data_IF_680370539164
#
_entry.id   IF_680370539164
#
_cell.length_a   1.000
_cell.length_b   1.000
_cell.length_c   1.000
_cell.angle_alpha   90.00
_cell.angle_beta   90.00
_cell.angle_gamma   90.00
#
_symmetry.space_group_name_H-M   'P 1'
#
loop_
_entity.id
_entity.type
_entity.pdbx_description
1 polymer ?
#
# COMPACT_ATOMS: atom_id res chain seq x y z
N UNK A 1 6.71 12.67 -12.43
CA UNK A 1 5.71 11.68 -11.63
C UNK A 1 6.02 11.48 -9.90
N UNK A 2 6.87 10.80 -10.35
CA UNK A 2 7.37 10.06 -8.93
C UNK A 2 7.89 10.94 -7.93
N UNK A 3 8.35 11.81 -8.69
CA UNK A 3 9.60 12.81 -7.62
C UNK A 3 8.91 13.97 -7.34
N UNK A 4 7.42 14.29 -7.72
CA UNK A 4 6.66 15.25 -7.57
C UNK A 4 6.42 15.08 -5.93
N UNK A 5 6.45 13.73 -5.32
CA UNK A 5 5.94 13.44 -3.84
C UNK A 5 7.55 14.09 -3.14
N UNK A 6 7.39 14.72 -2.09
CA UNK A 6 8.69 14.69 -1.03
C UNK A 6 8.92 13.86 -0.61
N UNK A 7 10.21 13.76 -0.29
CA UNK A 7 10.64 12.28 0.24
C UNK A 7 10.05 12.00 1.59
N UNK A 8 9.73 12.78 2.31
CA UNK A 8 9.05 12.57 4.07
C UNK A 8 7.63 11.81 3.65
N UNK A 9 6.92 12.59 2.52
CA UNK A 9 5.06 11.56 1.95
C UNK A 9 5.79 10.36 1.45
N UNK A 10 6.80 9.87 1.32
CA UNK A 10 7.22 8.70 0.38
C UNK A 10 6.53 7.30 1.25
N UNK A 11 5.84 7.30 2.13
CA UNK A 11 5.20 5.98 2.33
C UNK A 11 4.27 5.16 2.18
N UNK A 12 4.48 3.92 2.06
CA UNK A 12 3.41 2.91 1.61
C UNK A 12 3.13 1.85 2.63
N UNK A 13 2.16 1.89 2.71
CA UNK A 13 1.52 0.25 3.19
C UNK A 13 0.73 -0.27 2.45
N UNK A 14 0.66 -1.50 1.94
CA UNK A 14 -0.16 -2.68 1.19
C UNK A 14 -0.72 -3.40 1.52
N UNK A 15 -1.12 -4.18 0.73
CA UNK A 15 -2.25 -5.45 1.33
C UNK A 15 -1.41 -6.49 1.79
N UNK A 16 -0.15 -7.03 0.90
CA UNK A 16 0.55 -7.49 0.95
C UNK A 16 2.38 -7.27 0.07
N UNK A 17 3.20 -7.89 1.23
CA UNK A 17 4.63 -7.06 0.40
C UNK A 17 5.24 -7.02 -1.12
N UNK A 18 4.20 -6.61 -2.13
CA UNK A 18 4.30 -6.43 -3.28
C UNK A 18 5.14 -5.35 -4.08
N UNK A 19 4.89 -4.25 -3.21
CA UNK A 19 5.92 -3.00 -3.89
C UNK A 19 7.16 -2.74 -3.16
N UNK A 20 7.99 -3.78 -2.85
CA UNK A 20 9.32 -3.70 -2.46
C UNK A 20 9.99 -3.54 -3.53
N UNK A 21 10.69 -3.52 -4.87
CA UNK A 21 11.05 -3.35 -5.54
C UNK A 21 10.93 -1.94 -6.32
N UNK A 22 9.55 -1.39 -6.32
CA UNK A 22 8.78 -0.19 -6.74
C UNK A 22 9.48 0.99 -5.74
N UNK A 23 9.61 0.50 -4.23
CA UNK A 23 9.86 1.51 -3.57
C UNK A 23 11.76 1.52 -3.02
N UNK A 24 12.05 0.63 -3.55
CA UNK A 24 13.59 0.36 -3.32
C UNK A 24 14.32 1.21 -4.55
N UNK A 25 13.47 0.90 -5.80
CA UNK A 25 13.65 1.56 -7.13
C UNK A 25 13.58 3.44 -7.31
N UNK A 26 12.63 4.13 -6.32
CA UNK A 26 11.75 5.14 -6.60
C UNK A 26 12.15 5.67 -5.62
N UNK A 27 12.73 5.52 -3.95
CA UNK A 27 12.97 5.85 -2.35
C UNK A 27 11.79 6.24 -2.64
N UNK A 28 11.07 5.11 -1.80
CA UNK A 28 9.88 4.89 -1.07
C UNK A 28 10.35 3.79 0.05
N UNK A 29 9.06 4.17 0.96
CA UNK A 29 9.59 3.47 2.35
C UNK A 29 8.27 2.30 3.12
N UNK A 30 8.41 0.91 2.50
CA UNK A 30 7.13 0.01 2.98
C UNK A 30 7.42 0.36 4.52
N UNK A 31 6.34 1.11 4.68
CA UNK A 31 5.82 0.98 6.70
C UNK A 31 5.31 -0.04 6.80
N UNK A 32 4.41 -1.08 6.18
CA UNK A 32 4.37 -2.29 6.53
C UNK A 32 2.86 -2.76 5.07
N UNK A 33 2.60 -4.31 5.41
CA UNK A 33 1.58 -4.67 4.73
C UNK A 33 0.64 -5.42 5.91
N UNK A 34 -0.83 -5.17 5.32
CA UNK A 34 -1.84 -5.44 6.19
C UNK A 34 -2.11 -7.18 6.38
N UNK A 35 -1.50 -7.76 5.71
CA UNK A 35 -1.47 -9.25 5.53
C UNK A 35 0.33 -9.26 6.11
N UNK A 36 1.19 -9.55 6.54
CA UNK A 36 2.46 -10.06 7.03
C UNK A 36 2.86 -11.53 6.63
N UNK A 37 3.30 -11.66 5.25
CA UNK A 37 4.18 -13.16 5.23
C UNK A 37 3.05 -14.33 5.30
N UNK A 38 3.37 -15.61 5.11
CA UNK A 38 2.60 -16.95 4.90
C UNK A 38 2.43 -17.55 6.28
N UNK A 39 2.20 -16.72 7.61
CA UNK A 39 2.09 -17.14 8.83
C UNK A 39 0.19 -17.11 9.11
N UNK A 40 -0.22 -18.17 9.60
CA UNK A 40 -1.86 -18.22 9.47
C UNK A 40 -2.03 -18.05 11.12
N UNK A 41 -1.55 -18.11 12.20
CA UNK A 41 -1.38 -18.17 13.57
C UNK A 41 -2.68 -17.14 13.55
N UNK A 42 -3.83 -16.98 14.37
CA UNK A 42 -4.91 -16.23 14.32
C UNK A 42 -4.83 -14.78 15.01
N UNK A 43 -3.63 -15.34 16.50
CA UNK A 43 -3.68 -14.34 17.34
C UNK A 43 -2.34 -13.19 17.24
N UNK A 44 -1.49 -14.08 16.24
CA UNK A 44 -0.47 -12.87 15.14
C UNK A 44 -0.81 -12.10 14.84
N UNK A 45 -1.88 -12.23 13.90
CA UNK A 45 -2.26 -11.28 12.92
C UNK A 45 -3.12 -10.01 13.48
N UNK A 46 -4.27 -10.25 15.32
CA UNK A 46 -4.68 -9.10 15.35
C UNK A 46 -3.37 -8.03 16.38
N UNK A 47 -2.46 -8.86 16.87
CA UNK A 47 -1.40 -7.84 17.41
C UNK A 47 -0.76 -7.54 16.41
N UNK A 48 0.00 -7.64 14.99
CA UNK A 48 0.16 -7.32 13.98
C UNK A 48 -0.51 -6.34 13.33
N UNK A 49 -1.64 -6.27 12.97
CA UNK A 49 -2.94 -5.35 12.57
C UNK A 49 -2.42 -3.58 13.24
N UNK A 50 -2.25 -4.20 14.76
CA UNK A 50 -2.35 -3.22 15.82
C UNK A 50 -1.11 -2.76 15.84
N UNK A 51 -0.11 -3.24 15.72
CA UNK A 51 1.29 -2.65 15.39
C UNK A 51 1.16 -1.56 14.22
N UNK A 52 0.76 -2.27 13.76
CA UNK A 52 0.57 -1.91 11.91
C UNK A 52 -0.29 -0.31 11.74
N UNK A 53 -1.03 -0.60 12.65
CA UNK A 53 -1.43 0.90 13.06
C UNK A 53 -1.05 1.87 13.55
N UNK A 54 -0.11 1.67 14.74
CA UNK A 54 0.88 2.46 15.24
C UNK A 54 1.36 3.14 14.08
N UNK A 55 2.07 2.00 13.69
CA UNK A 55 3.08 2.72 12.87
C UNK A 55 2.66 3.90 11.58
N UNK A 56 1.26 3.21 11.33
CA UNK A 56 0.57 4.18 10.19
C UNK A 56 0.60 5.67 10.98
N UNK A 57 0.13 5.79 12.16
CA UNK A 57 0.09 6.97 12.95
C UNK A 57 1.37 7.52 13.48
N UNK A 58 2.76 7.07 13.74
CA UNK A 58 3.80 7.70 13.83
C UNK A 58 4.50 7.75 12.61
N UNK A 59 4.09 7.73 11.68
CA UNK A 59 4.77 7.86 10.18
C UNK A 59 3.95 8.62 9.74
N UNK A 60 2.76 9.03 10.19
CA UNK A 60 2.02 9.86 9.33
C UNK A 60 1.32 9.60 7.88
N UNK A 61 1.36 7.86 7.56
CA UNK A 61 0.50 7.37 6.64
C UNK A 61 -0.75 8.21 6.27
N UNK A 62 -0.96 8.69 4.71
CA UNK A 62 -2.52 8.86 4.47
C UNK A 62 -2.83 7.89 3.69
N UNK A 63 -2.27 7.03 2.76
CA UNK A 63 -2.93 6.06 2.31
C UNK A 63 -2.17 4.59 2.34
N UNK A 64 -3.56 3.20 2.65
CA UNK A 64 -3.36 2.21 2.60
C UNK A 64 -3.78 1.80 0.75
N UNK A 65 -2.57 1.35 0.32
CA UNK A 65 -3.19 0.71 -0.93
C UNK A 65 -2.97 -1.21 -1.08
N UNK A 66 -4.41 -0.88 -1.01
CA UNK A 66 -4.89 -2.34 -1.14
C UNK A 66 -4.78 -3.27 -3.01
N UNK A 67 -4.60 -4.53 -2.75
CA UNK A 67 -4.46 -5.06 -4.18
C UNK A 67 -5.54 -6.63 -4.17
N UNK A 68 -5.89 -6.92 -4.93
CA UNK A 68 -7.02 -7.85 -5.49
C UNK A 68 -6.24 -9.05 -4.46
N UNK A 69 -7.01 -9.80 -4.00
CA UNK A 69 -6.64 -10.96 -2.74
C UNK A 69 -6.66 -10.35 -1.30
N UNK A 70 -6.45 -9.31 -1.26
CA UNK A 70 -6.51 -8.68 0.52
C UNK A 70 -7.70 -8.64 0.97
N UNK A 71 -8.23 -9.09 2.29
CA UNK A 71 -9.80 -9.49 2.65
C UNK A 71 -9.46 -7.49 3.05
N UNK A 72 -10.71 -6.98 2.54
CA UNK A 72 -11.20 -6.12 2.16
C UNK A 72 -11.86 -5.11 3.65
N UNK A 73 -12.91 -6.14 4.11
CA UNK A 73 -13.48 -5.69 5.42
C UNK A 73 -12.34 -5.75 6.64
N UNK A 74 -10.98 -6.63 6.61
CA UNK A 74 -10.20 -6.31 7.17
C UNK A 74 -9.30 -4.66 6.72
N UNK A 75 -8.97 -4.09 5.53
CA UNK A 75 -8.38 -3.31 5.30
C UNK A 75 -9.18 -1.75 5.09
N UNK A 76 -10.70 -2.07 4.98
CA UNK A 76 -10.99 -0.49 5.33
C UNK A 76 -11.39 -0.85 6.92
N UNK A 77 -11.24 -1.73 7.67
CA UNK A 77 -11.80 -1.25 9.41
C UNK A 77 -10.19 -1.21 9.68
N UNK A 78 -8.96 -1.32 8.93
CA UNK A 78 -7.37 -0.54 9.93
C UNK A 78 -7.53 0.91 9.44
N UNK A 79 -8.20 1.12 7.82
CA UNK A 79 -8.10 2.17 7.01
C UNK A 79 -9.04 3.58 7.93
N UNK A 80 -10.31 2.59 8.37
CA UNK A 80 -11.00 3.47 9.32
C UNK A 80 -10.68 4.15 10.72
N UNK A 81 -10.17 3.20 11.52
CA UNK A 81 -9.30 3.03 12.72
C UNK A 81 -8.11 3.54 12.87
N UNK A 82 -7.11 4.05 11.57
CA UNK A 82 -6.21 4.67 11.56
C UNK A 82 -6.17 6.08 10.88
N UNK A 83 -7.91 7.08 10.15
CA UNK A 83 -8.13 7.31 10.17
C UNK A 83 -7.34 7.73 8.17
N UNK A 84 -7.26 6.96 7.64
CA UNK A 84 -6.59 6.52 6.62
C UNK A 84 -7.27 6.61 5.09
N UNK A 85 -7.43 6.79 4.11
CA UNK A 85 -8.12 6.26 2.88
C UNK A 85 -7.51 5.13 2.28
N UNK A 86 -7.96 4.55 1.50
CA UNK A 86 -7.77 3.14 0.55
C UNK A 86 -7.70 3.14 -0.61
N UNK A 87 -6.74 2.77 -1.23
CA UNK A 87 -6.93 2.59 -2.90
C UNK A 87 -6.34 1.82 -3.83
N UNK A 88 -7.42 0.97 -4.09
CA UNK A 88 -6.75 -0.19 -5.15
C UNK A 88 -6.21 -0.39 -6.16
N UNK A 89 -4.79 -1.20 -5.65
CA UNK A 89 -4.14 -1.17 -7.27
C UNK A 89 -3.96 -2.35 -7.93
N UNK A 90 -4.23 -2.25 -9.50
CA UNK A 90 -4.12 -3.16 -10.38
C UNK A 90 -2.82 -3.94 -10.12
N UNK A 91 -2.04 -4.84 -9.80
CA UNK A 91 -1.30 -5.17 -9.46
C UNK A 91 -1.43 -6.96 -10.37
N UNK A 92 -2.18 -7.36 -11.11
CA UNK A 92 -2.86 -8.38 -11.21
C UNK A 92 -3.13 -8.58 -12.78
N UNK A 93 -3.13 -7.68 -13.70
CA UNK A 93 -3.81 -7.42 -14.85
C UNK A 93 -3.50 -6.28 -15.56
N UNK A 94 -2.58 -6.83 -16.62
CA UNK A 94 -2.04 -5.67 -17.54
C UNK A 94 -3.55 -4.76 -18.20
N UNK A 95 -3.09 -3.54 -18.56
CA UNK A 95 -3.95 -3.05 -19.18
C UNK A 95 -4.60 -3.36 -20.60
N UNK A 96 -5.54 -2.95 -21.52
CA UNK A 96 -6.09 -3.16 -22.53
C UNK A 96 -5.37 -3.50 -23.94
N UNK A 97 -4.43 -2.66 -23.83
CA UNK A 97 -3.31 -2.54 -24.51
C UNK A 97 -2.27 -3.86 -24.55
N UNK A 98 -2.57 -4.59 -23.42
CA UNK A 98 -1.61 -5.77 -23.02
C UNK A 98 -0.08 -5.34 -22.78
N UNK A 99 0.00 -4.00 -22.61
CA UNK A 99 1.42 -3.59 -22.31
C UNK A 99 2.03 -3.37 -20.29
N UNK A 100 3.10 -4.07 -20.68
CA UNK A 100 3.53 -4.04 -19.41
C UNK A 100 4.34 -2.31 -19.03
N UNK A 101 4.51 -1.39 -19.91
CA UNK A 101 5.02 -0.48 -19.70
C UNK A 101 3.50 0.91 -19.13
N UNK A 102 2.45 0.30 -20.11
CA UNK A 102 1.38 1.07 -19.67
C UNK A 102 0.71 0.43 -17.97
N UNK A 103 0.88 -0.93 -18.08
CA UNK A 103 0.70 -0.95 -16.37
C UNK A 103 1.82 -0.45 -15.47
N UNK A 104 3.32 -0.01 -15.94
CA UNK A 104 3.63 0.43 -14.36
C UNK A 104 3.60 1.86 -14.59
N UNK A 105 3.23 2.70 -15.54
CA UNK A 105 2.73 4.08 -15.83
C UNK A 105 1.69 4.42 -14.71
N UNK A 106 0.19 3.44 -14.65
CA UNK A 106 -1.06 3.55 -14.41
C UNK A 106 -0.73 3.07 -12.72
N UNK A 107 0.19 2.28 -12.51
CA UNK A 107 0.26 1.74 -10.90
C UNK A 107 0.74 3.29 -10.36
N UNK A 108 2.36 3.62 -11.16
CA UNK A 108 2.81 4.76 -10.73
C UNK A 108 1.92 6.09 -10.35
N UNK A 109 0.97 5.81 -11.43
CA UNK A 109 0.05 7.35 -11.41
C UNK A 109 -0.70 7.11 -10.14
N UNK A 110 -1.43 6.25 -9.97
CA UNK A 110 -1.93 5.82 -9.10
C UNK A 110 -1.55 5.94 -7.82
N UNK A 111 -0.67 5.58 -7.30
CA UNK A 111 0.52 5.62 -6.37
C UNK A 111 0.49 7.24 -6.43
N UNK A 112 0.97 7.92 -7.02
CA UNK A 112 1.04 9.34 -7.12
C UNK A 112 0.24 10.07 -6.72
N UNK A 113 -0.90 10.04 -7.23
CA UNK A 113 -2.51 11.09 -7.80
C UNK A 113 -2.68 10.77 -6.20
N UNK A 114 -2.82 9.24 -5.66
CA UNK A 114 -3.12 9.13 -3.73
C UNK A 114 -2.67 9.71 -2.93
N UNK A 115 -1.02 10.69 -3.38
CA UNK A 115 -0.28 10.76 -1.90
C UNK A 115 -0.48 12.21 -1.86
N UNK A 116 -0.93 12.73 -3.55
CA UNK A 116 -1.15 14.20 -3.46
C UNK A 116 -2.71 14.72 -2.60
N UNK A 117 -3.56 14.09 -2.46
CA UNK A 117 -4.79 13.87 -2.14
C UNK A 117 -4.51 14.69 -0.60
#
# INVERSE_FOLDING_TARGET
MVGEIPEDKRQLVTGHESLGYFAARYGFSLTGAVIPGLSSESESAAGDLSALKEKIVEQQVNVIFTELGTDRDVVDALATDAGVTVVELSTHLLPTDGSYRSFLIDLASTIVNALKS
#
